data_IF_410724904316
#
_entry.id   IF_410724904316
#
_cell.length_a   1.000
_cell.length_b   1.000
_cell.length_c   1.000
_cell.angle_alpha   90.00
_cell.angle_beta   90.00
_cell.angle_gamma   90.00
#
_symmetry.space_group_name_H-M   'P 1'
#
loop_
_entity.id
_entity.type
_entity.pdbx_description
1 polymer ?
#
# COMPACT_ATOMS: atom_id res chain seq x y z
N UNK A 1 -7.96 -6.58 7.18
CA UNK A 1 -6.93 -6.23 6.91
C UNK A 1 -5.66 -6.67 7.84
N UNK A 2 -4.54 -6.54 7.83
CA UNK A 2 -2.94 -7.49 7.28
C UNK A 2 -2.81 -7.75 9.23
N UNK A 3 -3.51 -7.09 9.91
CA UNK A 3 -3.38 -7.79 11.44
C UNK A 3 -4.46 -7.87 12.33
N UNK A 4 -4.14 -8.53 13.38
CA UNK A 4 -5.32 -9.04 13.99
C UNK A 4 -5.44 -8.14 14.79
N UNK A 5 -6.28 -7.25 15.57
CA UNK A 5 -6.36 -6.18 16.88
C UNK A 5 -8.00 -6.51 17.49
N UNK A 6 -7.40 -7.53 18.44
CA UNK A 6 -8.78 -7.68 19.38
C UNK A 6 -9.87 -6.23 19.95
N UNK A 7 -9.19 -5.37 19.96
CA UNK A 7 -9.89 -4.14 20.07
C UNK A 7 -10.34 -3.04 18.84
N UNK A 8 -10.55 -3.62 17.85
CA UNK A 8 -11.19 -3.34 16.67
C UNK A 8 -12.42 -3.71 16.44
N UNK A 9 -13.32 -4.10 17.71
CA UNK A 9 -14.86 -4.24 17.69
C UNK A 9 -15.15 -5.78 17.41
N UNK A 10 -15.57 -6.23 16.91
CA UNK A 10 -16.08 -7.49 16.22
C UNK A 10 -14.99 -7.87 15.05
N UNK A 11 -14.14 -7.21 14.57
CA UNK A 11 -13.60 -6.84 12.90
C UNK A 11 -12.01 -7.73 13.73
N UNK A 12 -11.85 -8.85 12.67
CA UNK A 12 -10.56 -9.91 12.66
C UNK A 12 -10.28 -9.46 11.51
N UNK A 13 -8.49 -8.89 11.74
CA UNK A 13 -7.88 -9.20 10.17
C UNK A 13 -7.53 -10.17 9.49
N UNK A 14 -7.64 -10.51 8.52
CA UNK A 14 -7.14 -11.88 7.82
C UNK A 14 -6.04 -11.45 6.92
N UNK A 15 -5.64 -10.16 6.87
CA UNK A 15 -4.82 -9.76 5.60
C UNK A 15 -3.33 -10.77 5.10
N UNK A 16 -2.97 -11.30 6.68
CA UNK A 16 -2.01 -12.09 6.15
C UNK A 16 -2.25 -13.17 5.53
N UNK A 17 -3.49 -13.88 5.97
CA UNK A 17 -3.73 -15.05 5.38
C UNK A 17 -4.18 -15.17 3.91
N UNK A 18 -5.37 -13.68 3.55
CA UNK A 18 -5.14 -13.49 2.16
C UNK A 18 -4.11 -12.97 1.64
N UNK A 19 -2.94 -12.27 1.54
CA UNK A 19 -1.79 -11.94 1.55
C UNK A 19 -1.23 -13.35 0.77
N UNK A 20 -0.75 -14.46 1.68
CA UNK A 20 -0.01 -15.68 1.82
C UNK A 20 -0.80 -16.77 0.38
N UNK A 21 -2.32 -16.71 0.88
CA UNK A 21 -3.04 -16.81 -0.85
C UNK A 21 -2.88 -16.11 -1.90
N UNK A 22 -2.59 -15.24 -2.06
CA UNK A 22 -2.52 -14.55 -3.14
C UNK A 22 -1.00 -14.65 -3.57
N UNK A 23 -0.28 -14.43 -3.11
CA UNK A 23 1.38 -15.31 -3.33
C UNK A 23 1.36 -16.03 -3.75
N UNK A 24 0.89 -17.30 -2.85
CA UNK A 24 1.31 -18.88 -3.26
C UNK A 24 0.30 -19.38 -4.27
N UNK A 25 -1.05 -19.03 -3.89
CA UNK A 25 -2.07 -19.68 -4.76
C UNK A 25 -2.91 -18.80 -5.85
N UNK A 26 -3.03 -17.51 -5.59
CA UNK A 26 -3.87 -16.68 -6.86
C UNK A 26 -2.72 -16.25 -8.27
N UNK A 27 -2.01 -15.36 -7.47
CA UNK A 27 -0.99 -14.75 -8.61
C UNK A 27 -0.07 -16.38 -9.25
N UNK A 28 0.35 -17.00 -8.74
CA UNK A 28 0.42 -18.44 -9.56
C UNK A 28 -0.25 -19.12 -10.72
N UNK A 29 -1.87 -19.31 -10.62
CA UNK A 29 -2.80 -19.60 -10.92
C UNK A 29 -3.00 -18.25 -12.44
N UNK A 30 -2.62 -17.39 -11.97
CA UNK A 30 -3.00 -16.08 -13.28
C UNK A 30 -1.50 -16.59 -14.03
N UNK A 31 -0.73 -16.64 -13.62
CA UNK A 31 0.59 -16.43 -14.21
C UNK A 31 0.71 -17.84 -15.18
N UNK A 32 0.15 -18.70 -14.98
CA UNK A 32 0.14 -19.95 -15.52
C UNK A 32 -1.19 -19.99 -16.43
N UNK A 33 -2.13 -18.94 -16.16
CA UNK A 33 -3.36 -18.92 -17.49
C UNK A 33 -3.05 -18.66 -18.39
N UNK A 34 -2.57 -16.94 -18.23
CA UNK A 34 -2.26 -15.89 -19.34
C UNK A 34 -1.17 -15.81 -19.43
N UNK A 35 -0.59 -14.48 -20.15
CA UNK A 35 0.67 -14.36 -20.95
C UNK A 35 1.09 -13.27 -19.82
N UNK A 36 1.39 -13.17 -18.63
CA UNK A 36 2.00 -12.20 -17.49
C UNK A 36 3.48 -12.40 -18.01
N UNK A 37 3.87 -10.97 -17.05
CA UNK A 37 5.56 -11.27 -16.66
C UNK A 37 5.81 -10.92 -15.32
N UNK A 38 5.84 -12.67 -15.29
CA UNK A 38 5.36 -13.18 -13.44
C UNK A 38 6.50 -12.91 -12.71
N UNK A 39 7.79 -12.17 -13.46
CA UNK A 39 8.80 -11.87 -11.95
C UNK A 39 8.22 -10.66 -11.25
N UNK A 40 9.13 -10.19 -10.40
CA UNK A 40 8.87 -9.06 -9.37
C UNK A 40 9.00 -7.60 -10.11
N UNK A 41 9.68 -7.52 -11.19
CA UNK A 41 9.66 -6.31 -11.46
C UNK A 41 8.45 -5.85 -12.24
N UNK A 42 7.71 -6.91 -12.54
CA UNK A 42 6.37 -6.84 -13.72
C UNK A 42 5.35 -6.86 -12.42
N UNK A 43 5.23 -7.20 -11.31
CA UNK A 43 4.35 -7.58 -10.72
C UNK A 43 4.05 -6.07 -9.31
N UNK A 44 3.06 -5.61 -9.32
CA UNK A 44 2.44 -4.56 -8.69
C UNK A 44 1.19 -4.57 -7.98
N UNK A 45 1.16 -3.86 -7.21
CA UNK A 45 -0.55 -3.88 -6.41
C UNK A 45 -0.96 -2.32 -5.60
N UNK A 46 -1.81 -2.44 -5.90
CA UNK A 46 -2.55 -0.95 -5.52
C UNK A 46 -3.97 -1.41 -4.95
N UNK A 47 -4.39 -0.03 -3.59
CA UNK A 47 -5.59 -0.18 -3.32
C UNK A 47 -5.74 1.03 -2.53
N UNK A 48 -7.08 1.12 -1.99
CA UNK A 48 -7.49 2.34 -1.53
C UNK A 48 -7.96 2.10 -0.30
N UNK A 49 -8.17 2.95 0.64
CA UNK A 49 -8.52 2.84 2.30
C UNK A 49 -7.97 1.29 2.50
N UNK A 50 -8.88 0.41 3.28
CA UNK A 50 -8.26 -0.74 3.71
C UNK A 50 -6.88 -1.23 2.89
N UNK A 51 -7.26 -1.26 1.47
CA UNK A 51 -6.91 -2.28 0.42
C UNK A 51 -5.22 -1.35 0.05
N UNK A 52 -5.17 -0.02 0.54
CA UNK A 52 -3.93 0.21 0.59
C UNK A 52 -3.55 0.64 1.56
N UNK A 53 -3.87 -0.34 2.55
CA UNK A 53 -2.79 -0.56 3.77
C UNK A 53 -2.41 -1.97 3.56
N UNK A 54 -3.56 -2.35 2.57
CA UNK A 54 -3.11 -3.82 2.02
C UNK A 54 -1.74 -3.94 1.46
N UNK A 55 -2.17 -2.86 0.42
CA UNK A 55 -1.03 -2.63 -0.48
C UNK A 55 0.37 -2.62 0.20
N UNK A 56 0.54 -1.40 0.85
CA UNK A 56 1.70 -1.08 1.40
C UNK A 56 1.91 -2.24 2.63
N UNK A 57 1.61 -3.11 3.00
CA UNK A 57 1.71 -4.49 3.81
C UNK A 57 2.50 -5.25 2.49
N UNK A 58 1.91 -5.61 1.70
CA UNK A 58 1.98 -6.17 0.21
C UNK A 58 4.03 -6.25 -0.15
N UNK A 59 3.80 -4.83 -0.03
CA UNK A 59 5.33 -4.28 -0.95
C UNK A 59 6.61 -4.55 0.43
N UNK A 60 5.67 -4.37 1.30
CA UNK A 60 7.17 -4.39 2.36
C UNK A 60 7.22 -5.83 3.05
N UNK A 61 6.33 -6.49 3.08
CA UNK A 61 6.60 -7.76 3.58
C UNK A 61 6.43 -8.77 2.64
N UNK A 62 6.14 -8.60 1.41
CA UNK A 62 6.12 -9.90 0.40
C UNK A 62 7.04 -8.66 -1.01
N UNK A 63 8.25 -8.12 -0.32
CA UNK A 63 8.76 -7.43 -1.44
C UNK A 63 9.76 -8.57 -2.26
N UNK A 64 9.81 -9.50 -2.18
CA UNK A 64 10.09 -10.72 -3.39
C UNK A 64 9.21 -10.81 -4.31
N UNK A 65 8.11 -10.38 -4.03
CA UNK A 65 6.61 -10.76 -5.10
C UNK A 65 6.41 -9.33 -5.67
N UNK A 66 6.34 -8.27 -4.88
CA UNK A 66 5.64 -6.97 -5.34
C UNK A 66 6.90 -6.11 -5.13
N UNK A 67 7.36 -5.53 -6.75
CA UNK A 67 8.63 -4.67 -6.88
C UNK A 67 8.12 -3.34 -6.22
N UNK A 68 6.28 -3.27 -6.69
CA UNK A 68 5.59 -1.89 -6.49
C UNK A 68 4.25 -1.56 -5.98
N UNK A 69 3.91 -0.45 -5.28
CA UNK A 69 2.82 -0.67 -4.78
C UNK A 69 2.21 1.01 -4.77
N UNK A 70 0.70 1.48 -5.34
CA UNK A 70 0.11 2.10 -4.96
C UNK A 70 -1.23 1.94 -3.54
N UNK A 71 -0.70 2.64 -2.65
CA UNK A 71 -1.60 3.07 -1.50
C UNK A 71 -2.28 4.52 -1.45
N UNK A 72 -3.44 4.55 -2.03
CA UNK A 72 -4.12 5.28 -1.78
C UNK A 72 -5.39 5.64 -0.57
N UNK A 73 -4.94 6.69 0.45
CA UNK A 73 -5.48 7.04 1.32
C UNK A 73 -5.90 5.49 2.48
N UNK A 74 -4.75 5.35 2.02
CA UNK A 74 -4.38 3.93 3.54
C UNK A 74 -4.69 4.34 4.71
N UNK A 75 -5.65 3.23 5.14
CA UNK A 75 -6.05 3.04 6.65
C UNK A 75 -5.24 2.83 7.50
N UNK A 76 -4.41 3.84 7.47
CA UNK A 76 -3.02 3.87 8.70
C UNK A 76 -3.37 3.70 10.22
N UNK A 77 -4.46 4.46 10.83
CA UNK A 77 -5.04 4.32 11.66
C UNK A 77 -5.90 3.44 12.62
N UNK A 78 -5.62 2.45 11.48
CA UNK A 78 -5.95 0.71 11.63
C UNK A 78 -5.48 -0.09 12.82
N UNK A 79 -4.09 -0.34 13.11
CA UNK A 79 -3.21 -0.86 13.60
C UNK A 79 -1.42 -0.09 13.90
N UNK A 80 -1.34 1.37 14.00
CA UNK A 80 -0.58 2.05 13.73
C UNK A 80 1.15 1.50 14.16
N UNK A 81 1.00 0.72 15.22
CA UNK A 81 1.85 0.38 16.22
C UNK A 81 2.60 -0.55 15.10
N UNK A 82 1.68 -1.44 14.51
CA UNK A 82 1.98 -2.99 14.04
C UNK A 82 2.46 -2.62 12.68
N UNK A 83 1.96 -1.30 11.85
CA UNK A 83 2.57 -0.97 10.88
C UNK A 83 3.80 -0.28 10.98
N UNK A 84 3.68 0.66 12.31
CA UNK A 84 5.34 0.73 12.36
C UNK A 84 6.29 -0.30 13.22
N UNK A 85 5.94 -1.58 13.59
CA UNK A 85 7.06 -2.54 13.03
C UNK A 85 7.25 -3.05 11.82
N UNK A 86 6.01 -3.33 11.30
CA UNK A 86 6.16 -3.75 9.62
C UNK A 86 6.87 -3.11 9.22
N UNK A 87 7.00 -1.55 8.91
CA UNK A 87 7.96 -0.60 8.08
C UNK A 87 9.63 -1.05 9.28
N UNK A 88 9.43 -0.94 10.54
CA UNK A 88 10.91 -1.12 10.63
C UNK A 88 11.46 -2.56 10.32
N UNK A 89 10.77 -3.29 10.24
CA UNK A 89 11.30 -4.60 9.87
C UNK A 89 11.77 -4.93 8.89
N UNK A 90 10.96 -4.07 7.57
CA UNK A 90 10.73 -4.27 6.37
C UNK A 90 12.08 -4.80 5.43
N UNK A 91 12.36 -5.80 5.01
CA UNK A 91 13.93 -5.81 4.13
C UNK A 91 13.44 -5.66 2.48
N UNK A 92 13.63 -4.29 2.58
CA UNK A 92 12.87 -3.80 0.99
C UNK A 92 14.08 -3.79 0.14
N UNK A 93 14.25 -3.89 -1.17
CA UNK A 93 15.20 -3.81 -2.43
C UNK A 93 15.02 -2.50 -2.55
N UNK A 94 16.35 -1.68 -2.86
CA UNK A 94 16.12 -0.07 -3.29
C UNK A 94 15.41 0.13 -4.41
N UNK A 95 14.97 -0.86 -5.01
CA UNK A 95 14.33 -0.68 -6.72
C UNK A 95 13.00 -0.49 -6.20
N UNK A 96 12.26 -0.38 -5.04
CA UNK A 96 11.09 -0.59 -4.53
C UNK A 96 10.49 0.84 -4.82
N UNK A 97 9.31 0.67 -5.27
CA UNK A 97 8.72 2.21 -5.79
C UNK A 97 7.35 1.84 -4.76
N UNK A 98 6.88 3.10 -4.45
CA UNK A 98 6.15 3.20 -3.78
C UNK A 98 5.28 4.53 -3.96
N UNK A 99 4.06 4.35 -4.25
CA UNK A 99 2.92 5.81 -3.54
C UNK A 99 1.82 5.57 -3.21
N UNK A 100 1.78 6.92 -2.23
CA UNK A 100 1.17 7.25 -0.87
C UNK A 100 0.45 8.80 -1.21
N UNK A 101 -0.94 8.50 -0.93
CA UNK A 101 -1.69 10.10 -1.02
C UNK A 101 -2.56 9.85 -0.39
N UNK A 102 -3.17 10.81 0.23
CA UNK A 102 -4.85 11.31 1.13
C UNK A 102 -5.02 12.14 1.00
N UNK A 103 -6.89 12.16 0.85
CA UNK A 103 -7.19 13.60 0.52
C UNK A 103 -7.79 14.38 1.99
N UNK A 104 -7.55 15.60 1.32
CA UNK A 104 -7.51 16.85 2.11
C UNK A 104 -8.85 16.81 2.90
N UNK A 105 -9.84 16.54 2.68
CA UNK A 105 -11.20 16.53 3.40
C UNK A 105 -11.26 14.81 4.04
N UNK A 106 -10.39 13.87 3.87
CA UNK A 106 -10.64 12.80 4.78
C UNK A 106 -10.92 12.55 5.87
N UNK A 107 -11.97 11.83 6.48
CA UNK A 107 -12.79 11.87 7.05
C UNK A 107 -13.09 13.28 8.23
N UNK A 108 -12.48 14.21 7.79
CA UNK A 108 -13.06 15.13 8.96
C UNK A 108 -11.54 16.24 9.75
N UNK A 109 -10.62 15.01 9.16
CA UNK A 109 -9.69 15.18 10.57
C UNK A 109 -8.23 15.58 9.42
N UNK A 110 -8.12 15.88 8.96
CA UNK A 110 -6.65 16.52 8.39
C UNK A 110 -5.53 16.21 9.34
N UNK A 111 -5.74 16.99 10.67
CA UNK A 111 -4.12 16.95 11.17
C UNK A 111 -3.89 15.31 11.43
N UNK A 112 -5.21 14.52 12.10
CA UNK A 112 -4.60 13.36 12.61
C UNK A 112 -4.13 12.48 11.30
N UNK A 113 -4.68 12.64 10.14
CA UNK A 113 -4.38 11.68 9.14
C UNK A 113 -2.82 12.40 8.47
N UNK A 114 -3.07 13.83 8.75
CA UNK A 114 -1.50 13.89 8.25
C UNK A 114 -0.60 13.69 9.27
N UNK A 115 -0.62 13.76 10.66
CA UNK A 115 0.20 12.84 11.78
C UNK A 115 0.43 11.38 10.98
N UNK A 116 -0.43 10.53 11.38
CA UNK A 116 -0.43 9.17 10.80
C UNK A 116 0.61 9.45 9.55
N UNK A 117 0.30 9.99 8.37
CA UNK A 117 1.05 9.99 7.00
C UNK A 117 2.32 10.04 7.16
N UNK A 118 2.88 11.56 8.03
CA UNK A 118 4.20 11.73 7.77
C UNK A 118 4.75 10.89 8.53
N UNK A 119 4.10 10.55 9.67
CA UNK A 119 5.06 9.14 10.54
C UNK A 119 5.51 8.00 9.33
N UNK A 120 4.70 7.89 9.15
CA UNK A 120 5.06 6.38 8.24
C UNK A 120 6.09 6.62 7.12
N UNK A 121 5.40 7.93 6.10
CA UNK A 121 6.26 8.32 5.07
C UNK A 121 7.86 8.63 5.79
N UNK A 122 8.01 9.07 6.84
CA UNK A 122 9.22 9.33 7.21
C UNK A 122 10.52 8.06 7.88
N UNK A 123 9.31 7.17 7.93
CA UNK A 123 9.92 5.91 8.27
C UNK A 123 10.42 5.02 6.66
N UNK A 124 9.42 5.26 5.71
CA UNK A 124 9.90 4.66 4.27
C UNK A 124 11.08 5.49 3.47
N UNK A 125 10.91 6.48 3.97
CA UNK A 125 12.11 7.71 3.61
C UNK A 125 13.87 6.63 4.15
N UNK A 126 13.65 6.25 5.13
CA UNK A 126 14.70 5.53 6.05
C UNK A 126 14.94 4.34 5.11
N UNK A 127 13.92 3.55 4.51
CA UNK A 127 14.34 2.19 3.79
C UNK A 127 15.10 2.19 2.45
N UNK A 128 14.94 3.74 1.50
CA UNK A 128 16.22 3.59 0.80
C UNK A 128 15.46 3.23 -0.61
N UNK A 129 13.63 3.17 -0.35
CA UNK A 129 12.94 3.18 -1.58
C UNK A 129 12.75 4.54 -2.39
N UNK A 130 12.26 4.22 -3.60
CA UNK A 130 11.34 5.52 -3.84
C UNK A 130 10.21 5.53 -4.26
N UNK A 131 10.18 6.78 -2.63
CA UNK A 131 8.94 7.39 -2.38
C UNK A 131 8.03 8.46 -2.92
N UNK A 132 7.30 8.46 -3.77
CA UNK A 132 6.39 9.54 -3.96
C UNK A 132 4.80 9.48 -3.01
N UNK A 133 4.92 10.48 -2.09
CA UNK A 133 3.65 11.07 -1.13
C UNK A 133 2.70 12.74 -1.76
N UNK A 134 1.84 12.79 -1.41
CA UNK A 134 1.09 13.44 -2.02
C UNK A 134 0.12 13.53 -0.97
N UNK A 135 -0.57 14.51 -0.42
CA UNK A 135 -1.89 15.00 -0.36
C UNK A 135 -2.69 16.11 -1.35
N UNK A 136 -3.94 15.24 -1.83
CA UNK A 136 -4.93 15.38 -2.57
C UNK A 136 -5.58 16.84 -2.52
N UNK A 137 -5.73 18.05 -2.98
CA UNK A 137 -6.64 18.78 -2.62
C UNK A 137 -8.46 18.43 -2.46
N UNK A 138 -8.82 18.74 -2.06
CA UNK A 138 -10.55 18.48 -1.64
C UNK A 138 -10.37 17.07 -2.51
N UNK A 139 -9.97 15.98 -1.85
CA UNK A 139 -10.29 14.60 -2.17
C UNK A 139 -11.03 14.41 -0.88
N UNK A 140 -11.65 13.15 -0.94
CA UNK A 140 -12.50 12.79 0.12
C UNK A 140 -12.04 10.99 -0.10
N UNK A 141 -12.87 10.74 0.92
CA UNK A 141 -12.85 9.53 1.32
C UNK A 141 -13.45 8.11 0.55
N UNK A 142 -13.70 8.45 -0.75
CA UNK A 142 -14.39 7.75 -1.90
C UNK A 142 -13.84 7.41 -2.86
N UNK A 143 -14.67 6.43 -4.14
CA UNK A 143 -13.90 5.72 -5.06
C UNK A 143 -13.62 7.04 -6.21
N UNK A 144 -14.85 7.89 -6.34
CA UNK A 144 -14.42 9.69 -7.10
C UNK A 144 -13.28 10.02 -6.94
N UNK A 145 -12.71 10.19 -5.54
CA UNK A 145 -11.90 11.20 -5.01
C UNK A 145 -10.00 10.16 -5.67
N UNK A 146 -10.36 8.54 -5.34
CA UNK A 146 -9.36 7.71 -6.28
C UNK A 146 -8.98 7.32 -7.15
N UNK A 147 -10.34 7.48 -8.07
CA UNK A 147 -10.21 7.18 -9.47
C UNK A 147 -9.52 8.77 -10.30
N UNK A 148 -9.41 9.74 -9.63
CA UNK A 148 -8.81 10.59 -10.11
C UNK A 148 -7.44 10.70 -9.82
N UNK A 149 -7.15 9.97 -9.48
CA UNK A 149 -5.60 9.75 -9.33
C UNK A 149 -4.83 9.02 -9.75
N UNK A 150 -5.60 8.05 -10.72
CA UNK A 150 -5.09 7.03 -11.48
C UNK A 150 -4.17 7.37 -11.82
N UNK A 151 -3.91 8.83 -13.28
CA UNK A 151 -3.07 9.05 -13.66
C UNK A 151 -1.48 8.85 -13.03
N UNK A 152 -1.60 9.95 -11.41
CA UNK A 152 -0.40 9.75 -10.91
C UNK A 152 0.17 8.45 -10.71
N UNK A 153 -0.75 7.78 -9.80
CA UNK A 153 0.32 6.55 -9.26
C UNK A 153 0.70 5.52 -10.57
N UNK A 154 -0.64 5.40 -11.69
CA UNK A 154 -0.07 4.18 -12.54
C UNK A 154 1.42 4.98 -13.45
N UNK A 155 1.12 6.53 -13.26
CA UNK A 155 2.61 7.13 -14.05
C UNK A 155 3.90 6.78 -13.24
N UNK A 156 3.45 6.98 -11.92
CA UNK A 156 4.62 6.12 -10.61
C UNK A 156 5.06 4.99 -10.76
N UNK A 157 4.16 4.22 -11.13
CA UNK A 157 4.30 2.39 -10.56
C UNK A 157 5.13 2.17 -12.08
N UNK A 158 4.78 2.73 -13.36
CA UNK A 158 5.13 2.33 -14.59
C UNK A 158 6.49 2.72 -14.70
N UNK A 159 7.16 4.27 -13.69
CA UNK A 159 8.26 4.94 -14.61
C UNK A 159 9.21 3.72 -14.57
N UNK A 160 10.20 3.53 -15.45
CA UNK A 160 11.49 2.96 -15.53
C UNK A 160 10.94 1.17 -15.95
N UNK A 161 10.18 0.89 -16.11
CA UNK A 161 9.58 -0.50 -16.44
C UNK A 161 9.50 -0.52 -18.22
N UNK A 162 10.62 -1.24 -18.58
CA UNK A 162 11.05 -1.68 -19.71
C UNK A 162 10.76 -3.27 -20.00
#
# INVERSE_FOLDING_TARGET
>A
YPFYEPDFGHVTGHGRVTMDWFVHTFKPSIDRKYRTLSDRRHTFIAGSSMGGLMSLYAVLEYNHVFSRAAALSPSLWVAPERLARVVRGADVRSDTVLYMDYGSRELGNHEVMAGQFAKVAGRLLTCGIHLTCRIVPDGDHCEASWERQNPFFIQTLMYGVE
#
